data_IF_503218179983
#
_entry.id   IF_503218179983
#
_cell.length_a   1.000
_cell.length_b   1.000
_cell.length_c   1.000
_cell.angle_alpha   90.00
_cell.angle_beta   90.00
_cell.angle_gamma   90.00
#
_symmetry.space_group_name_H-M   'P 1'
#
loop_
_entity.id
_entity.type
_entity.pdbx_description
1 polymer ?
#
# COMPACT_ATOMS: atom_id res chain seq x y z
N UNK A 1 5.87 9.64 0.05
CA UNK A 1 5.81 9.57 1.35
C UNK A 1 5.77 7.55 1.98
N UNK A 2 5.56 7.02 1.29
CA UNK A 2 5.74 5.29 1.02
C UNK A 2 7.43 5.14 1.35
N UNK A 3 8.57 5.62 0.87
CA UNK A 3 9.59 5.36 1.28
C UNK A 3 10.46 5.75 2.66
N UNK A 4 9.63 7.26 2.63
CA UNK A 4 9.97 7.57 4.23
C UNK A 4 9.24 7.04 5.30
N UNK A 5 8.08 5.86 5.22
CA UNK A 5 7.52 4.97 5.41
C UNK A 5 8.44 3.47 6.00
N UNK A 6 8.85 3.12 5.23
CA UNK A 6 10.00 2.22 5.28
C UNK A 6 11.41 2.38 5.90
N UNK A 7 11.98 3.31 5.70
CA UNK A 7 13.23 3.69 6.25
C UNK A 7 12.73 4.07 7.95
N UNK A 8 11.56 3.99 8.75
CA UNK A 8 10.68 4.44 10.06
C UNK A 8 11.63 3.59 10.72
N UNK A 9 12.54 4.27 11.79
CA UNK A 9 13.09 2.99 12.87
C UNK A 9 11.95 2.62 13.85
N UNK A 10 10.63 3.50 14.14
CA UNK A 10 9.60 2.43 14.88
C UNK A 10 9.15 1.75 14.06
N UNK A 11 8.53 1.07 14.77
CA UNK A 11 7.56 -0.12 14.09
C UNK A 11 6.35 0.59 13.36
N UNK A 12 5.77 -0.16 12.19
CA UNK A 12 4.87 0.48 11.61
C UNK A 12 3.63 -0.07 11.18
N UNK A 13 2.33 0.02 11.30
CA UNK A 13 1.41 -0.78 11.19
C UNK A 13 0.17 -0.42 9.93
N UNK A 14 -0.13 -0.97 9.06
CA UNK A 14 -1.23 -0.38 8.13
C UNK A 14 -2.72 -1.38 8.54
N UNK A 15 -2.64 -0.85 9.32
CA UNK A 15 -4.68 -0.94 9.34
C UNK A 15 -5.57 -0.87 8.40
N UNK A 16 -5.90 -2.04 7.25
CA UNK A 16 -6.68 -1.82 6.38
C UNK A 16 -8.11 -2.37 6.40
N UNK A 17 -9.42 -1.39 6.29
CA UNK A 17 -10.67 -1.77 6.62
C UNK A 17 -11.21 -1.28 5.14
N UNK A 18 -11.17 -1.82 4.26
CA UNK A 18 -11.85 -1.70 3.08
C UNK A 18 -10.65 -1.56 1.68
N UNK A 19 -11.32 -1.34 -0.04
CA UNK A 19 -10.21 -1.53 -0.58
C UNK A 19 -8.83 -1.42 -0.95
N UNK A 20 -8.06 -1.54 -0.78
CA UNK A 20 -6.44 -1.45 -1.08
C UNK A 20 -5.72 -1.52 -2.80
N UNK A 21 -5.90 -0.32 -3.34
CA UNK A 21 -5.31 -0.32 -4.42
C UNK A 21 -4.68 0.85 -4.76
N UNK A 22 -3.62 0.38 -6.17
CA UNK A 22 -2.52 1.57 -6.14
C UNK A 22 -1.81 1.80 -5.63
N UNK A 23 -1.50 3.31 -5.11
CA UNK A 23 -0.67 3.67 -4.75
C UNK A 23 -0.82 3.87 -2.25
N UNK A 24 -2.22 3.37 -2.43
CA UNK A 24 -2.39 2.53 -0.99
C UNK A 24 -1.77 1.39 -0.93
N UNK A 25 -1.79 0.81 -1.92
CA UNK A 25 -1.15 -1.37 -2.01
C UNK A 25 0.92 -0.47 -1.74
N UNK A 26 1.12 0.40 -2.23
CA UNK A 26 2.55 0.60 -1.54
C UNK A 26 2.99 0.96 -0.43
N UNK A 27 1.64 1.86 0.02
CA UNK A 27 2.10 2.50 0.98
C UNK A 27 1.86 0.95 2.30
N UNK A 28 0.80 0.48 2.19
CA UNK A 28 0.88 -0.64 3.11
C UNK A 28 1.68 -1.43 2.60
N UNK A 29 2.38 -2.00 1.59
CA UNK A 29 3.59 -2.40 1.17
C UNK A 29 4.75 -2.07 2.33
N UNK A 30 4.73 -0.87 2.13
CA UNK A 30 5.92 -0.08 3.42
C UNK A 30 5.67 -0.53 4.35
N UNK A 31 4.88 -0.79 5.53
CA UNK A 31 4.57 -0.82 6.27
C UNK A 31 5.35 -2.18 7.07
N UNK A 32 5.41 -2.33 8.33
CA UNK A 32 6.44 -4.01 8.80
C UNK A 32 5.14 -4.89 9.06
N UNK A 33 4.02 -4.21 9.91
CA UNK A 33 2.78 -5.12 9.64
C UNK A 33 1.87 -4.63 9.30
N UNK A 34 1.14 -5.38 8.47
CA UNK A 34 -0.66 -5.54 8.19
C UNK A 34 -1.21 -5.85 8.37
N UNK A 35 -2.53 -5.65 9.20
CA UNK A 35 -3.71 -5.99 9.66
C UNK A 35 -5.03 -5.58 8.74
N UNK A 36 -5.64 -6.48 8.51
CA UNK A 36 -6.54 -6.17 7.47
C UNK A 36 -7.95 -7.30 7.46
N UNK A 37 -8.83 -6.43 7.47
CA UNK A 37 -10.19 -7.04 7.78
C UNK A 37 -10.61 -8.27 6.77
N UNK A 38 -11.03 -9.16 6.88
CA UNK A 38 -11.65 -10.48 6.25
C UNK A 38 -12.10 -10.10 4.60
N UNK A 39 -12.93 -8.91 5.03
CA UNK A 39 -13.64 -8.33 3.52
C UNK A 39 -12.86 -7.79 2.81
N UNK A 40 -11.08 -7.71 2.71
CA UNK A 40 -10.39 -6.83 2.06
C UNK A 40 -10.60 -7.34 0.61
N UNK A 41 -10.32 -6.29 -0.40
CA UNK A 41 -9.33 -6.84 -1.86
C UNK A 41 -8.46 -5.98 -1.86
N UNK A 42 -7.07 -6.40 -2.49
CA UNK A 42 -6.46 -5.82 -2.76
C UNK A 42 -5.82 -5.76 -3.97
N UNK A 43 -5.62 -4.94 -5.12
CA UNK A 43 -5.70 -4.30 -6.33
C UNK A 43 -4.71 -3.77 -6.89
N UNK A 44 -4.23 -4.11 -7.78
CA UNK A 44 -3.18 -3.62 -9.20
C UNK A 44 -4.02 -2.98 -10.52
N UNK A 45 -4.53 -1.98 -10.31
CA UNK A 45 -5.41 -1.61 -11.65
C UNK A 45 -4.84 -0.21 -12.01
N UNK A 46 -2.90 0.29 -11.96
CA UNK A 46 -2.73 0.83 -12.72
C UNK A 46 -2.92 0.26 -14.14
N UNK A 47 -3.21 -0.61 -14.70
CA UNK A 47 -2.88 -0.73 -16.83
C UNK A 47 -3.78 0.00 -17.00
N UNK A 48 -5.21 -0.60 -16.28
CA UNK A 48 -6.72 0.49 -16.70
C UNK A 48 -6.30 2.16 -16.51
N UNK A 49 -5.51 2.19 -15.52
CA UNK A 49 -5.51 3.89 -15.25
C UNK A 49 -4.49 4.56 -16.41
N UNK A 50 -3.91 3.35 -17.72
CA UNK A 50 -2.62 3.69 -18.04
C UNK A 50 -1.51 3.85 -17.50
N UNK A 51 -1.56 3.43 -16.02
CA UNK A 51 -0.10 3.48 -15.94
C UNK A 51 0.67 1.90 -15.63
N UNK A 52 1.99 2.20 -16.17
CA UNK A 52 2.92 0.61 -16.42
C UNK A 52 2.99 -0.27 -14.83
N UNK A 53 2.81 0.97 -13.87
CA UNK A 53 2.77 -0.04 -12.48
C UNK A 53 2.57 0.81 -11.57
N UNK A 54 2.70 0.19 -10.07
CA UNK A 54 3.26 1.06 -8.95
C UNK A 54 4.36 2.13 -8.71
N UNK A 55 3.58 3.47 -8.39
CA UNK A 55 4.49 4.73 -8.59
C UNK A 55 5.10 5.03 -7.14
N UNK A 56 5.00 3.99 -5.62
CA UNK A 56 5.48 4.18 -4.75
C UNK A 56 7.14 4.76 -4.70
N UNK A 57 7.61 5.24 -5.17
CA UNK A 57 8.82 5.97 -5.60
C UNK A 57 8.59 8.15 -6.24
N UNK A 58 7.27 8.11 -6.98
CA UNK A 58 7.10 9.56 -7.33
C UNK A 58 6.05 10.39 -6.68
#
# INVERSE_FOLDING_TARGET
MTQRLYLMPQPTIAAINGGCADSSLSMAAAADFRIASDSIVFNTDFPTAGFPGDLAGI
#
